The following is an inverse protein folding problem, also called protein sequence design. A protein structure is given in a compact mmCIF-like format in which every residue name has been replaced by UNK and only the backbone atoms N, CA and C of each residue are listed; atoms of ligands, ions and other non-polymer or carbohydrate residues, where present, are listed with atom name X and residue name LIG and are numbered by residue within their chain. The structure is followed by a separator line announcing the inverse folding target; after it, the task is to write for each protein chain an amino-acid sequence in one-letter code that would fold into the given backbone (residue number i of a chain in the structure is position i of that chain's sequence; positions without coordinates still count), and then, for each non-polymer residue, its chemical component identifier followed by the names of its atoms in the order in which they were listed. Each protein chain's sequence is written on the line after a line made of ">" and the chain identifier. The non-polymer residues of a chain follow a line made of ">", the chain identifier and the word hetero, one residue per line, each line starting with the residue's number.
data_IF_902238616674
#
_entry.id   IF_902238616674
#
_cell.length_a   1.000
_cell.length_b   1.000
_cell.length_c   1.000
_cell.angle_alpha   90.00
_cell.angle_beta   90.00
_cell.angle_gamma   90.00
#
_symmetry.space_group_name_H-M   'P 1'
#
loop_
_entity.id
_entity.type
_entity.pdbx_description
1 polymer ?
#
# COMPACT_ATOMS: atom_id res chain seq x y z
N UNK A 1 -22.88 3.83 -16.06
CA UNK A 1 -23.94 2.10 -15.90
C UNK A 1 -23.94 1.88 -16.91
N UNK A 2 -23.64 1.70 -18.12
CA UNK A 2 -23.90 1.05 -19.55
C UNK A 2 -23.93 -0.44 -19.57
N UNK A 3 -23.09 -1.00 -18.53
CA UNK A 3 -23.19 -3.04 -18.74
C UNK A 3 -24.37 -3.05 -17.17
N UNK A 4 -25.20 -3.96 -17.97
CA UNK A 4 -26.34 -4.49 -17.20
C UNK A 4 -25.41 -5.07 -15.44
N UNK A 5 -26.61 -5.23 -14.46
CA UNK A 5 -26.30 -5.91 -13.04
C UNK A 5 -25.42 -7.02 -13.20
N UNK A 6 -26.09 -7.91 -14.01
CA UNK A 6 -25.00 -9.30 -14.10
C UNK A 6 -23.28 -9.21 -13.96
N UNK A 7 -22.98 -8.42 -14.86
CA UNK A 7 -21.70 -8.12 -15.65
C UNK A 7 -21.44 -7.62 -14.90
N UNK A 8 -22.47 -6.74 -13.97
CA UNK A 8 -21.37 -6.23 -13.09
C UNK A 8 -20.79 -6.82 -11.64
N UNK A 9 -21.90 -7.56 -11.56
CA UNK A 9 -21.84 -8.91 -10.31
C UNK A 9 -20.72 -10.02 -11.29
N UNK A 10 -20.71 -10.29 -12.16
CA UNK A 10 -19.47 -11.00 -12.23
C UNK A 10 -18.35 -10.59 -12.63
N UNK A 11 -18.08 -9.45 -12.94
CA UNK A 11 -16.96 -8.56 -12.72
C UNK A 11 -16.32 -8.35 -11.11
N UNK A 12 -17.14 -8.00 -10.61
CA UNK A 12 -16.95 -7.61 -8.59
C UNK A 12 -16.45 -9.06 -8.32
N UNK A 13 -16.88 -10.72 -8.59
CA UNK A 13 -16.29 -11.87 -8.02
C UNK A 13 -14.75 -12.02 -9.21
N UNK A 14 -14.15 -11.61 -9.48
CA UNK A 14 -12.99 -11.38 -10.09
C UNK A 14 -12.20 -10.54 -9.51
N UNK A 15 -12.38 -9.69 -8.76
CA UNK A 15 -11.71 -8.35 -7.80
C UNK A 15 -10.84 -9.40 -6.68
N UNK A 16 -9.51 -8.84 -6.23
CA UNK A 16 -8.73 -8.80 -5.08
C UNK A 16 -10.01 -8.13 -3.86
N UNK A 17 -9.65 -7.99 -2.85
CA UNK A 17 -10.00 -7.34 -2.01
C UNK A 17 -10.05 -5.95 -1.40
N UNK A 18 -8.81 -5.28 -1.89
CA UNK A 18 -8.73 -4.11 -1.93
C UNK A 18 -8.86 -3.34 -3.57
N UNK A 19 -9.30 -3.75 -4.32
CA UNK A 19 -10.30 -3.58 -5.67
C UNK A 19 -11.64 -3.79 -5.67
N UNK A 20 -12.18 -4.82 -5.13
CA UNK A 20 -13.64 -4.75 -4.62
C UNK A 20 -14.01 -4.00 -3.68
N UNK A 21 -13.05 -3.19 -2.71
CA UNK A 21 -13.45 -2.41 -1.84
C UNK A 21 -13.44 -0.83 -2.15
N UNK A 22 -12.73 -1.11 -3.10
CA UNK A 22 -12.29 0.61 -4.01
C UNK A 22 -13.78 0.43 -5.23
N UNK A 23 -13.88 -0.63 -5.64
CA UNK A 23 -15.61 -0.62 -6.77
C UNK A 23 -17.05 -0.30 -5.87
N UNK A 24 -16.80 -1.12 -4.27
CA UNK A 24 -17.53 -0.77 -3.89
C UNK A 24 -18.01 0.52 -3.24
N UNK A 25 -17.10 1.40 -2.85
CA UNK A 25 -16.94 2.41 -2.52
C UNK A 25 -17.23 3.94 -3.86
N UNK A 26 -16.78 3.14 -4.75
CA UNK A 26 -17.37 4.32 -5.77
C UNK A 26 -18.14 4.60 -6.73
N UNK A 27 -19.23 4.31 -6.00
CA UNK A 27 -20.82 4.53 -6.69
C UNK A 27 -21.93 3.30 -5.63
N UNK A 28 -23.08 4.26 -5.16
CA UNK A 28 -23.81 3.91 -4.36
C UNK A 28 -24.66 2.16 -4.80
N UNK A 29 -24.43 2.20 -6.73
CA UNK A 29 -25.11 0.85 -6.68
C UNK A 29 -23.73 0.02 -6.36
N UNK A 30 -22.74 -0.30 -6.75
CA UNK A 30 -22.10 -0.89 -6.40
C UNK A 30 -21.60 -1.50 -5.19
N UNK A 31 -21.63 -0.12 -4.20
CA UNK A 31 -22.22 -0.45 -2.55
C UNK A 31 -23.20 -1.14 -2.13
N UNK A 32 -24.11 -1.76 -3.30
CA UNK A 32 -25.48 -2.69 -2.54
C UNK A 32 -24.80 -4.10 -3.16
N UNK A 33 -24.17 -4.36 -3.99
CA UNK A 33 -23.89 -5.34 -4.87
C UNK A 33 -22.89 -6.37 -5.07
N UNK A 34 -21.57 -5.48 -4.31
CA UNK A 34 -20.12 -6.00 -4.18
C UNK A 34 -20.27 -6.21 -2.72
N UNK A 35 -19.78 -7.63 -3.02
CA UNK A 35 -19.25 -8.63 -1.39
C UNK A 35 -18.01 -8.31 -1.30
N UNK A 36 -17.47 -7.86 0.21
CA UNK A 36 -15.97 -7.51 0.68
C UNK A 36 -16.07 -8.44 1.95
N UNK A 37 -16.86 -9.61 1.90
CA UNK A 37 -16.91 -10.54 2.96
C UNK A 37 -16.00 -11.02 3.38
N UNK A 38 -15.64 -12.06 4.40
CA UNK A 38 -14.60 -12.42 5.31
C UNK A 38 -13.65 -13.33 3.93
N UNK A 39 -14.39 -14.07 3.31
CA UNK A 39 -13.33 -14.70 2.48
C UNK A 39 -12.74 -14.35 1.97
N UNK A 40 -12.87 -13.34 0.90
CA UNK A 40 -12.26 -11.95 0.45
C UNK A 40 -11.26 -11.60 0.78
N UNK A 41 -11.23 -11.24 2.28
CA UNK A 41 -10.17 -10.53 2.81
C UNK A 41 -9.04 -11.45 3.83
N UNK A 42 -9.61 -13.12 3.42
CA UNK A 42 -8.75 -13.84 3.73
C UNK A 42 -8.04 -14.28 2.63
N UNK A 43 -8.59 -14.31 1.57
CA UNK A 43 -7.91 -14.49 -0.07
C UNK A 43 -6.84 -13.87 0.09
N UNK A 44 -7.30 -12.31 -0.02
CA UNK A 44 -6.13 -11.63 -0.35
C UNK A 44 -4.79 -11.66 0.89
N UNK A 45 -4.86 -11.86 2.28
CA UNK A 45 -3.90 -12.28 2.80
C UNK A 45 -3.06 -13.64 2.56
N UNK A 46 -4.13 -14.67 2.30
CA UNK A 46 -3.08 -16.11 1.96
C UNK A 46 -2.34 -15.47 0.53
N UNK A 47 -2.82 -14.89 -0.51
CA UNK A 47 -2.19 -14.41 -1.54
C UNK A 47 -0.95 -13.76 -1.12
N UNK A 48 -0.90 -12.73 -0.60
CA UNK A 48 0.11 -11.92 -0.06
C UNK A 48 1.45 -12.66 0.89
N UNK A 49 0.77 -13.72 1.53
CA UNK A 49 1.68 -14.63 2.07
C UNK A 49 2.28 -15.89 1.34
N UNK A 50 1.60 -16.22 0.06
CA UNK A 50 2.48 -17.15 -0.92
C UNK A 50 3.07 -15.92 -1.54
N UNK A 51 2.67 -14.81 -2.27
CA UNK A 51 3.37 -13.65 -2.78
C UNK A 51 4.59 -13.26 -1.59
N UNK A 52 5.17 -13.86 -0.28
CA UNK A 52 6.29 -13.20 0.50
C UNK A 52 6.35 -12.18 0.45
N UNK A 53 4.80 -11.20 0.60
CA UNK A 53 5.00 -9.73 0.81
C UNK A 53 4.45 -9.47 2.70
N UNK A 54 4.63 -8.27 2.85
CA UNK A 54 4.39 -8.15 3.78
C UNK A 54 2.58 -8.04 4.67
N UNK A 55 2.78 -8.58 5.59
CA UNK A 55 1.09 -9.25 5.84
C UNK A 55 0.83 -7.69 6.97
N UNK A 56 -0.55 -8.18 7.53
CA UNK A 56 -0.53 -7.10 8.09
C UNK A 56 -0.57 -7.04 9.97
N UNK A 57 0.00 -6.52 10.69
CA UNK A 57 0.77 -6.53 11.72
C UNK A 57 -0.41 -7.81 12.58
N UNK A 58 -0.41 -9.04 13.21
CA UNK A 58 -1.63 -10.00 14.20
C UNK A 58 -2.03 -9.21 15.02
N UNK A 59 -1.79 -7.90 15.81
CA UNK A 59 -2.27 -7.48 16.98
C UNK A 59 -3.79 -6.92 16.62
N UNK A 60 -3.89 -6.70 15.63
CA UNK A 60 -5.16 -5.42 15.65
C UNK A 60 -6.09 -6.45 13.74
N UNK A 61 -5.70 -7.29 13.65
CA UNK A 61 -6.83 -7.79 12.19
C UNK A 61 -8.07 -8.25 12.64
N UNK A 62 -8.67 -7.59 12.43
CA UNK A 62 -10.06 -8.30 12.46
C UNK A 62 -10.82 -8.32 11.21
N UNK A 63 -11.09 -9.67 11.13
CA UNK A 63 -11.85 -9.19 9.52
C UNK A 63 -13.61 -9.15 9.67
N UNK A 64 -14.23 -9.05 10.66
CA UNK A 64 -15.64 -8.93 10.64
C UNK A 64 -16.15 -7.65 10.19
N UNK A 65 -15.61 -6.50 9.96
CA UNK A 65 -16.25 -5.52 9.04
C UNK A 65 -14.74 -4.55 8.12
N UNK A 66 -14.93 -4.12 7.08
CA UNK A 66 -14.38 -3.23 6.33
C UNK A 66 -14.04 -2.22 7.02
N UNK A 67 -14.08 -1.80 7.47
CA UNK A 67 -14.02 -0.46 8.58
C UNK A 67 -12.68 -1.33 9.76
N UNK A 68 -13.02 -2.20 10.15
CA UNK A 68 -12.10 -2.51 11.18
C UNK A 68 -10.89 -3.12 10.54
N UNK A 69 -10.97 -3.91 9.69
CA UNK A 69 -10.14 -4.79 8.66
C UNK A 69 -9.19 -3.57 7.90
N UNK A 70 -9.87 -2.33 7.44
CA UNK A 70 -8.97 -1.74 7.14
C UNK A 70 -8.09 -0.51 8.34
N UNK A 71 -7.73 -0.92 9.23
CA UNK A 71 -7.29 -0.62 10.52
C UNK A 71 -5.66 -0.97 10.49
N UNK A 72 -4.87 -0.13 11.28
CA UNK A 72 -3.24 -0.44 11.30
C UNK A 72 -3.04 -0.39 10.40
N UNK A 73 -1.80 -1.27 9.83
CA UNK A 73 -1.20 -1.29 8.22
C UNK A 73 -1.79 -1.71 7.33
N UNK A 74 -3.14 -2.09 7.17
CA UNK A 74 -4.11 -2.72 6.04
C UNK A 74 -3.60 -1.22 4.99
N UNK A 75 -4.01 0.11 5.30
CA UNK A 75 -4.49 1.18 4.46
C UNK A 75 -2.56 1.03 4.21
N UNK A 76 -1.53 0.81 4.93
CA UNK A 76 0.17 1.29 4.26
C UNK A 76 0.22 0.13 3.02
N UNK A 77 -0.58 -1.09 3.77
CA UNK A 77 -0.21 -2.22 2.76
C UNK A 77 -0.98 -1.73 0.93
N UNK A 78 -2.48 -1.40 1.44
CA UNK A 78 -2.87 -0.86 0.08
C UNK A 78 -2.41 0.41 -0.66
N UNK A 79 -1.65 1.22 -0.02
CA UNK A 79 -1.38 2.36 -0.43
C UNK A 79 0.14 1.86 -1.09
N UNK A 80 1.00 1.23 -1.10
CA UNK A 80 2.23 0.46 -1.35
C UNK A 80 1.69 -0.50 -2.67
N UNK A 81 0.88 -1.13 -2.59
CA UNK A 81 -0.18 -1.71 -3.82
C UNK A 81 0.03 -0.89 -4.62
N UNK A 82 -1.22 0.29 -4.60
CA UNK A 82 -1.24 1.36 -5.99
C UNK A 82 -0.39 2.30 -6.11
N UNK A 83 0.68 2.40 -5.35
CA UNK A 83 2.02 2.81 -5.58
C UNK A 83 3.64 1.84 -6.46
N UNK A 84 2.55 0.85 -6.59
CA UNK A 84 3.56 -0.37 -7.38
C UNK A 84 4.90 -0.48 -6.71
N UNK A 85 4.80 -0.49 -5.10
CA UNK A 85 6.45 -0.40 -4.40
C UNK A 85 6.45 -1.81 -4.15
N UNK A 86 5.58 -2.94 -4.52
CA UNK A 86 5.55 -4.33 -4.10
C UNK A 86 5.76 -4.84 -5.51
N UNK A 87 5.60 -4.67 -6.59
CA UNK A 87 6.09 -4.88 -7.99
C UNK A 87 7.73 -5.32 -8.01
N UNK A 88 8.20 -6.16 -8.89
CA UNK A 88 9.58 -6.47 -9.61
C UNK A 88 9.46 -5.61 -10.44
N UNK A 89 10.85 -4.74 -10.35
CA UNK A 89 11.45 -3.47 -11.16
C UNK A 89 12.24 -4.17 -12.65
N UNK A 90 12.93 -5.35 -12.15
CA UNK A 90 13.32 -5.80 -13.46
C UNK A 90 12.90 -5.89 -14.82
N UNK A 91 13.61 -5.34 -15.95
CA UNK A 91 12.75 -5.33 -17.41
C UNK A 91 12.08 -6.62 -17.73
N UNK A 92 10.83 -7.02 -17.77
CA UNK A 92 10.52 -8.47 -18.45
C UNK A 92 9.82 -9.03 -17.26
N UNK A 93 9.78 -8.46 -15.59
CA UNK A 93 9.94 -9.43 -14.64
C UNK A 93 8.50 -8.06 -14.05
N UNK A 94 7.71 -7.83 -14.04
CA UNK A 94 6.89 -7.02 -12.90
C UNK A 94 5.10 -6.54 -13.80
N UNK A 95 4.27 -6.18 -13.19
CA UNK A 95 2.92 -5.44 -13.77
C UNK A 95 2.91 -4.69 -14.97
N UNK A 96 2.03 -5.48 -15.86
CA UNK A 96 1.79 -4.11 -16.90
C UNK A 96 0.55 -3.09 -16.39
N UNK A 97 1.19 -2.20 -16.66
CA UNK A 97 0.66 -0.79 -16.00
C UNK A 97 -0.10 -0.69 -17.89
N UNK A 98 -1.47 -0.36 -17.94
CA UNK A 98 -2.25 -0.57 -18.93
C UNK A 98 -1.39 1.17 -19.63
N UNK A 99 -0.94 1.03 -20.83
CA UNK A 99 -0.59 2.32 -21.52
C UNK A 99 0.99 2.70 -21.17
N UNK A 100 1.25 1.75 -20.64
CA UNK A 100 2.87 2.05 -20.03
C UNK A 100 3.86 0.44 -20.80
N UNK A 101 5.25 0.54 -21.37
CA UNK A 101 5.84 -0.50 -21.42
C UNK A 101 6.12 -1.44 -20.42
N UNK A 102 6.84 -0.72 -18.95
CA UNK A 102 6.86 -1.58 -18.21
C UNK A 102 6.76 -0.34 -16.71
N UNK A 103 6.17 -1.27 -15.37
CA UNK A 103 6.06 -0.46 -14.40
C UNK A 103 6.97 0.36 -14.00
N UNK A 104 6.68 1.71 -13.69
CA UNK A 104 8.08 2.71 -13.62
C UNK A 104 7.89 3.09 -11.86
N UNK A 105 8.64 2.67 -10.94
CA UNK A 105 8.77 2.79 -9.77
C UNK A 105 9.32 4.07 -9.40
N UNK A 106 7.91 5.10 -8.80
CA UNK A 106 8.30 6.43 -8.31
C UNK A 106 9.30 6.63 -7.53
N UNK A 107 10.63 5.64 -7.33
CA UNK A 107 11.17 6.22 -5.60
C UNK A 107 11.27 8.00 -4.99
N UNK A 108 10.44 8.04 -4.22
CA UNK A 108 10.63 9.80 -3.62
C UNK A 108 12.02 9.85 -3.45
N UNK A 109 12.75 10.64 -3.53
CA UNK A 109 14.11 11.34 -3.67
C UNK A 109 14.48 11.45 -2.29
N UNK A 110 12.71 12.05 -1.45
CA UNK A 110 13.08 12.55 -0.09
C UNK A 110 13.39 11.52 0.84
N UNK A 111 13.16 10.23 0.30
CA UNK A 111 13.57 9.62 1.57
C UNK A 111 15.45 9.68 1.69
N UNK A 112 15.71 9.66 0.30
CA UNK A 112 17.53 9.64 0.44
C UNK A 112 17.95 11.07 1.03
N UNK A 113 17.23 12.39 0.41
CA UNK A 113 17.50 13.33 0.80
C UNK A 113 17.06 13.75 2.50
N UNK A 114 16.38 12.98 2.76
CA UNK A 114 15.86 12.61 4.57
C UNK A 114 17.33 11.94 5.17
N UNK A 115 17.41 11.14 4.70
CA UNK A 115 18.89 10.53 5.22
C UNK A 115 20.34 10.70 5.06
N UNK A 116 20.03 11.76 4.30
CA UNK A 116 21.51 12.56 3.50
C UNK A 116 21.08 13.94 4.80
N UNK A 117 20.68 14.41 4.83
CA UNK A 117 20.10 15.57 6.01
C UNK A 117 20.74 14.95 7.90
N UNK A 118 19.77 14.01 7.89
CA UNK A 118 20.24 13.05 9.11
C UNK A 118 21.41 13.63 9.20
N UNK A 119 22.06 12.00 8.47
CA UNK A 119 23.36 11.92 8.54
C UNK A 119 24.68 12.95 8.18
N UNK A 120 24.30 14.46 7.83
CA UNK A 120 25.11 15.35 7.63
C UNK A 120 24.92 16.54 8.71
N UNK A 121 23.72 16.66 8.63
CA UNK A 121 23.34 18.10 9.83
C UNK A 121 23.60 17.71 11.53
N UNK A 122 23.23 16.47 12.15
CA UNK A 122 23.38 15.60 13.43
C UNK A 122 25.12 15.98 13.93
N UNK A 123 25.80 15.35 13.03
CA UNK A 123 27.19 15.48 13.62
C UNK A 123 27.81 16.97 13.14
N UNK A 124 27.41 17.72 12.34
CA UNK A 124 28.03 19.41 12.49
C UNK A 124 27.46 19.51 13.73
N UNK A 125 25.91 19.84 13.65
CA UNK A 125 25.56 20.67 15.11
C UNK A 125 26.01 19.86 16.58
N UNK A 126 26.50 18.65 16.40
CA UNK A 126 26.87 18.11 17.82
C UNK A 126 28.84 18.75 18.12
N UNK A 127 29.12 18.49 17.07
CA UNK A 127 30.61 19.32 16.73
C UNK A 127 30.74 20.82 17.24
N UNK A 128 29.71 21.45 17.09
CA UNK A 128 29.88 22.89 17.13
C UNK A 128 29.43 23.18 18.57
N UNK A 129 28.20 22.02 19.40
CA UNK A 129 27.90 22.20 20.88
C UNK A 129 29.45 21.53 21.54
N UNK A 130 30.09 20.79 21.01
CA UNK A 130 31.40 20.48 21.30
C UNK A 130 32.25 21.58 21.39
N UNK A 131 32.48 22.69 20.69
CA UNK A 131 33.91 23.42 20.41
C UNK A 131 33.01 24.16 21.43
N UNK A 132 31.61 24.81 21.29
CA UNK A 132 31.14 25.71 22.17
C UNK A 132 31.34 25.43 24.07
N UNK A 133 31.20 24.17 23.94
CA UNK A 133 31.37 24.10 25.50
C UNK A 133 33.05 24.22 25.47
N UNK A 134 33.88 23.62 24.84
CA UNK A 134 35.09 23.38 25.27
C UNK A 134 35.88 24.79 25.46
N UNK A 135 35.07 26.07 25.24
CA UNK A 135 35.44 27.00 25.27
C UNK A 135 34.97 27.79 26.59
N UNK A 136 33.78 27.17 27.39
CA UNK A 136 33.27 27.99 28.36
C UNK A 136 33.96 27.04 29.84
N UNK A 137 34.94 26.13 29.45
CA UNK A 137 35.68 25.37 30.44
C UNK A 137 37.01 26.16 30.37
#
# INVERSE_FOLDING_TARGET
>A
MSLPTEIHLLISRHLTYPDALSLKHANRHFYRIVDTGVSLKVAWLMERRLLHLECPNDRCCDLGSDLKFCRGSVPLLMRRRREHFECESRPGLGCLVLGTASCEHIFSGWELWRVLLVALFIPIVLACVFFSLSWLL
#
